data_IF_448580174010
#
_entry.id   IF_448580174010
#
_cell.length_a   1.000
_cell.length_b   1.000
_cell.length_c   1.000
_cell.angle_alpha   90.00
_cell.angle_beta   90.00
_cell.angle_gamma   90.00
#
_symmetry.space_group_name_H-M   'P 1'
#
loop_
_entity.id
_entity.type
_entity.pdbx_description
1 polymer ?
#
# COMPACT_ATOMS: atom_id res chain seq x y z
N UNK A 1 -22.28 -10.19 -0.87
CA UNK A 1 -20.31 -10.64 -0.74
C UNK A 1 -19.98 -11.71 0.52
N UNK A 2 -19.63 -12.65 0.04
CA UNK A 2 -19.21 -13.28 1.11
C UNK A 2 -18.55 -12.62 2.10
N UNK A 3 -18.60 -13.32 4.06
CA UNK A 3 -17.42 -13.19 4.63
C UNK A 3 -16.12 -13.09 4.35
N UNK A 4 -15.74 -14.60 3.97
CA UNK A 4 -14.38 -14.68 3.26
C UNK A 4 -13.72 -13.23 2.18
N UNK A 5 -14.30 -12.91 1.36
CA UNK A 5 -14.23 -12.21 0.40
C UNK A 5 -13.84 -10.76 1.05
N UNK A 6 -14.47 -10.36 1.97
CA UNK A 6 -13.96 -9.32 3.09
C UNK A 6 -12.89 -9.74 3.98
N UNK A 7 -12.24 -11.07 4.22
CA UNK A 7 -11.34 -11.42 4.51
C UNK A 7 -10.26 -11.32 4.20
N UNK A 8 -10.01 -11.46 2.42
CA UNK A 8 -8.84 -11.15 1.67
C UNK A 8 -8.84 -10.19 1.08
N UNK A 9 -9.69 -9.20 1.33
CA UNK A 9 -9.35 -7.76 1.12
C UNK A 9 -8.97 -6.90 2.75
N UNK A 10 -8.85 -7.73 3.65
CA UNK A 10 -8.25 -7.23 4.80
C UNK A 10 -6.20 -7.33 4.37
N UNK A 11 -6.25 -8.43 3.61
CA UNK A 11 -4.56 -8.56 3.32
C UNK A 11 -4.06 -7.40 2.22
N UNK A 12 -5.18 -7.22 1.73
CA UNK A 12 -4.79 -5.69 0.33
C UNK A 12 -4.79 -4.27 0.97
N UNK A 13 -4.10 -3.74 0.19
CA UNK A 13 -3.90 -2.40 -0.13
C UNK A 13 -4.58 -1.40 -1.14
N UNK A 14 -5.59 -0.90 -0.70
CA UNK A 14 -6.05 -0.26 -1.76
C UNK A 14 -6.26 1.29 -1.67
N UNK A 15 -7.30 1.78 -1.95
CA UNK A 15 -7.63 3.12 -2.12
C UNK A 15 -9.63 3.08 -2.23
N UNK A 16 -9.92 3.46 -1.30
CA UNK A 16 -11.71 3.84 -1.58
C UNK A 16 -12.24 5.02 -2.22
N UNK A 17 -12.83 5.12 -3.52
CA UNK A 17 -13.53 6.36 -3.85
C UNK A 17 -14.64 5.83 -3.76
N UNK A 18 -15.25 7.06 -2.60
CA UNK A 18 -16.57 6.57 -2.40
C UNK A 18 -17.29 8.07 -3.56
N UNK A 19 -17.80 7.18 -4.22
CA UNK A 19 -18.93 8.11 -5.58
C UNK A 19 -20.26 8.06 -4.81
N UNK A 20 -21.55 8.70 -5.28
CA UNK A 20 -22.90 8.98 -5.07
C UNK A 20 -23.07 7.60 -4.60
N UNK A 21 -23.23 7.07 -5.57
CA UNK A 21 -24.34 5.85 -4.73
C UNK A 21 -23.54 4.42 -4.84
N UNK A 22 -22.13 3.92 -4.95
CA UNK A 22 -21.49 3.36 -5.11
C UNK A 22 -20.13 3.45 -4.19
N UNK A 23 -19.38 2.53 -3.83
CA UNK A 23 -18.01 2.26 -3.43
C UNK A 23 -16.74 1.73 -4.79
N UNK A 24 -15.62 2.38 -5.59
CA UNK A 24 -15.14 1.87 -5.83
C UNK A 24 -13.64 1.34 -5.48
N UNK A 25 -13.04 0.75 -5.27
CA UNK A 25 -11.96 0.14 -4.72
C UNK A 25 -10.60 -0.11 -5.06
N UNK A 26 -9.56 0.47 -5.59
CA UNK A 26 -7.90 0.72 -6.60
C UNK A 26 -7.45 0.07 -5.71
N UNK A 27 -6.94 -1.42 -5.82
CA UNK A 27 -5.86 -1.91 -5.52
C UNK A 27 -4.54 -0.98 -5.72
N UNK A 28 -3.30 -1.83 -4.95
CA UNK A 28 -2.35 -1.27 -4.65
C UNK A 28 -1.65 -2.55 -4.59
N UNK A 29 -0.54 -2.98 -5.88
CA UNK A 29 0.20 -4.11 -5.97
C UNK A 29 1.18 -3.78 -5.81
N UNK A 30 2.11 -3.86 -4.42
CA UNK A 30 4.14 -3.59 -4.22
C UNK A 30 4.12 -4.64 -5.14
N UNK A 31 5.46 -4.15 -6.08
CA UNK A 31 6.14 -4.46 -7.09
C UNK A 31 7.88 -5.11 -6.50
N UNK A 32 7.23 -4.85 -5.21
CA UNK A 32 9.06 -5.11 -4.33
C UNK A 32 9.96 -4.48 -4.90
N UNK A 33 10.01 -3.13 -5.73
CA UNK A 33 11.44 -2.53 -6.39
C UNK A 33 12.22 -2.16 -5.37
N UNK A 34 11.72 -2.35 -4.02
CA UNK A 34 12.70 -1.50 -3.12
C UNK A 34 12.77 0.26 -3.50
N UNK A 35 12.40 0.71 -4.27
CA UNK A 35 11.88 1.97 -4.49
C UNK A 35 11.15 3.27 -3.63
N UNK A 36 10.33 2.60 -3.09
CA UNK A 36 9.51 3.36 -1.76
C UNK A 36 10.34 2.96 -0.50
N UNK A 37 10.95 2.52 -0.42
CA UNK A 37 11.73 1.97 0.94
C UNK A 37 12.97 2.68 1.22
N UNK A 38 13.30 3.10 -0.15
CA UNK A 38 14.93 3.87 -0.09
C UNK A 38 14.39 5.55 -0.12
N UNK A 39 13.46 5.89 0.60
CA UNK A 39 12.99 7.26 0.94
C UNK A 39 11.95 6.93 2.04
N UNK A 40 11.62 6.27 2.42
CA UNK A 40 10.38 6.24 3.47
C UNK A 40 11.49 5.24 4.25
N UNK A 41 11.24 6.25 5.75
CA UNK A 41 11.99 5.25 6.93
C UNK A 41 10.92 4.89 8.46
N UNK A 42 9.89 4.19 8.09
CA UNK A 42 8.78 4.38 9.03
C UNK A 42 9.31 4.21 10.53
N UNK A 43 8.54 4.85 11.11
CA UNK A 43 9.03 4.70 13.26
C UNK A 43 8.29 2.97 13.54
N UNK A 44 9.10 2.12 13.18
CA UNK A 44 8.70 1.12 13.88
C UNK A 44 8.55 0.96 15.66
N UNK A 45 7.67 0.13 15.97
CA UNK A 45 7.83 0.03 17.02
C UNK A 45 8.99 -0.80 17.98
N UNK A 46 9.59 -0.74 18.88
CA UNK A 46 10.76 -1.23 19.97
C UNK A 46 10.62 -2.62 19.79
N UNK A 47 9.00 -3.23 20.41
CA UNK A 47 8.79 -4.37 19.99
C UNK A 47 9.08 -5.36 18.92
N UNK A 48 8.71 -4.74 17.62
CA UNK A 48 8.60 -5.00 16.66
C UNK A 48 9.86 -5.56 15.79
N UNK A 49 11.08 -4.28 16.15
CA UNK A 49 12.27 -4.15 16.02
C UNK A 49 13.34 -5.67 17.19
N UNK A 50 12.78 -5.87 18.17
CA UNK A 50 13.24 -7.21 18.71
C UNK A 50 12.58 -8.26 17.80
N UNK A 51 11.24 -8.45 17.33
CA UNK A 51 10.98 -9.76 16.79
C UNK A 51 11.50 -9.57 15.58
N UNK A 52 12.18 -8.70 14.77
CA UNK A 52 12.99 -8.76 13.87
C UNK A 52 14.31 -9.28 13.78
N UNK A 53 14.74 -8.50 14.94
CA UNK A 53 16.10 -8.76 14.97
C UNK A 53 16.42 -10.46 15.32
N UNK A 54 15.56 -11.27 16.46
CA UNK A 54 15.44 -12.09 16.54
C UNK A 54 15.54 -13.34 15.22
N UNK A 55 14.48 -13.17 14.07
CA UNK A 55 14.16 -13.79 13.03
C UNK A 55 15.33 -13.29 12.06
N UNK A 56 16.00 -12.08 11.81
CA UNK A 56 17.19 -11.90 11.24
C UNK A 56 18.77 -12.72 11.80
N UNK A 57 18.42 -13.26 12.81
CA UNK A 57 19.64 -13.58 14.19
C UNK A 57 20.83 -12.95 14.04
N UNK A 58 20.16 -11.32 14.40
CA UNK A 58 20.80 -10.14 14.87
C UNK A 58 21.06 -9.81 16.30
N UNK A 59 21.96 -9.44 16.38
CA UNK A 59 21.80 -8.32 18.31
C UNK A 59 21.12 -7.36 18.17
N UNK A 60 19.79 -7.83 18.83
CA UNK A 60 18.81 -6.50 19.19
C UNK A 60 19.47 -5.17 19.57
N UNK A 61 20.12 -5.00 20.90
CA UNK A 61 21.25 -3.81 20.92
C UNK A 61 21.55 -3.13 19.71
N UNK A 62 22.64 -3.77 18.87
CA UNK A 62 22.91 -3.49 17.38
C UNK A 62 21.91 -3.23 16.33
N UNK A 63 20.84 -4.07 16.73
CA UNK A 63 19.68 -3.55 15.27
C UNK A 63 19.09 -2.37 15.70
N UNK A 64 18.73 -2.61 16.84
CA UNK A 64 18.33 -0.97 17.18
C UNK A 64 18.95 0.11 17.48
N UNK A 65 20.18 0.41 17.77
CA UNK A 65 21.25 0.88 17.26
C UNK A 65 20.88 1.82 15.68
N UNK A 66 21.30 0.67 15.03
CA UNK A 66 21.57 0.74 13.40
C UNK A 66 20.47 1.58 13.36
N UNK A 67 19.19 1.05 13.34
CA UNK A 67 17.58 1.46 13.09
C UNK A 67 18.06 3.13 13.50
N UNK A 68 17.65 3.33 14.51
CA UNK A 68 17.55 4.57 15.92
C UNK A 68 18.19 5.80 14.65
N UNK A 69 19.61 5.18 14.03
CA UNK A 69 20.77 6.14 13.83
C UNK A 69 20.12 6.38 12.64
N UNK A 70 20.14 5.52 11.41
CA UNK A 70 19.11 5.67 10.68
C UNK A 70 17.84 6.60 10.52
N UNK A 71 16.28 6.20 11.39
CA UNK A 71 15.31 6.85 11.10
C UNK A 71 15.60 8.25 12.01
N UNK A 72 16.90 8.78 12.81
CA UNK A 72 17.21 9.76 13.47
C UNK A 72 17.45 10.83 11.51
N UNK A 73 18.32 10.35 10.87
CA UNK A 73 19.09 10.58 9.75
C UNK A 73 17.90 11.36 8.76
N UNK A 74 17.18 10.08 8.49
CA UNK A 74 15.83 10.02 7.64
C UNK A 74 14.59 11.32 7.99
N UNK A 75 15.18 12.09 9.44
CA UNK A 75 14.12 13.24 9.84
C UNK A 75 15.13 14.54 9.48
N UNK A 76 16.02 14.30 9.48
CA UNK A 76 17.52 15.76 9.02
C UNK A 76 17.80 15.75 8.38
N UNK A 77 18.33 15.18 7.93
CA UNK A 77 19.19 15.31 6.24
C UNK A 77 18.67 13.90 5.28
N UNK A 78 19.17 14.05 3.81
CA UNK A 78 19.44 13.08 2.99
C UNK A 78 19.41 11.79 3.46
N UNK A 79 17.98 10.84 3.17
CA UNK A 79 18.00 9.73 4.17
C UNK A 79 18.48 8.91 3.38
N UNK A 80 19.16 7.98 4.73
CA UNK A 80 20.03 7.01 3.91
C UNK A 80 19.01 5.74 3.83
N UNK A 81 18.82 4.71 2.27
CA UNK A 81 18.21 3.56 2.08
C UNK A 81 17.71 2.81 3.79
N UNK A 82 16.71 2.42 3.92
CA UNK A 82 16.03 1.41 4.91
C UNK A 82 17.34 0.43 5.18
N UNK A 83 17.26 0.16 6.66
CA UNK A 83 18.28 -0.90 6.92
C UNK A 83 18.02 -2.17 6.59
N UNK A 84 16.54 -2.64 6.11
CA UNK A 84 15.88 -3.64 5.69
C UNK A 84 16.42 -4.35 4.45
N UNK A 85 16.73 -2.96 3.36
CA UNK A 85 17.17 -3.44 2.36
C UNK A 85 18.72 -3.84 1.94
N UNK A 86 18.41 -5.02 1.44
CA UNK A 86 19.64 -5.63 0.72
C UNK A 86 20.58 -5.09 -0.18
N UNK A 87 21.34 -5.54 -0.65
CA UNK A 87 22.24 -4.59 -2.13
C UNK A 87 21.68 -4.89 -3.49
N UNK A 88 19.95 -5.80 -3.37
CA UNK A 88 19.78 -5.72 -4.02
C UNK A 88 18.11 -5.10 -4.43
N UNK A 89 17.97 -4.04 -3.52
CA UNK A 89 16.90 -3.26 -3.02
C UNK A 89 15.72 -4.38 -2.38
N UNK A 90 15.86 -5.27 -2.10
CA UNK A 90 15.02 -6.29 -1.89
C UNK A 90 14.64 -5.87 0.01
N UNK A 91 13.44 -6.46 0.29
CA UNK A 91 13.06 -5.96 1.81
C UNK A 91 13.45 -7.15 2.80
N UNK A 92 14.77 -7.27 3.29
CA UNK A 92 15.11 -8.78 3.96
C UNK A 92 13.68 -8.41 5.39
N UNK A 93 12.90 -8.51 5.52
CA UNK A 93 11.46 -8.74 5.96
C UNK A 93 9.96 -7.56 6.01
N UNK A 94 10.36 -8.36 4.29
CA UNK A 94 9.06 -7.98 3.68
C UNK A 94 7.79 -9.09 3.80
N UNK A 95 8.18 -9.98 3.83
CA UNK A 95 7.30 -11.40 4.00
C UNK A 95 6.65 -11.13 5.77
N UNK A 96 5.71 -11.77 5.33
CA UNK A 96 4.51 -11.60 7.16
C UNK A 96 4.99 -12.42 8.09
N UNK A 97 5.61 -12.31 8.99
CA UNK A 97 5.03 -11.70 10.23
C UNK A 97 6.04 -10.24 10.06
N UNK A 98 7.16 -10.63 9.76
CA UNK A 98 8.12 -9.79 9.68
C UNK A 98 7.78 -7.94 9.48
N UNK A 99 7.22 -8.12 8.23
CA UNK A 99 7.02 -6.73 7.69
C UNK A 99 5.86 -5.82 8.62
N UNK A 100 6.58 -4.82 9.39
CA UNK A 100 5.53 -4.22 10.16
C UNK A 100 4.44 -3.58 10.06
N UNK A 101 3.20 -2.89 10.85
CA UNK A 101 1.91 -3.14 10.23
C UNK A 101 2.30 -1.25 9.73
N UNK A 102 3.00 -0.47 10.00
CA UNK A 102 3.60 0.73 9.15
C UNK A 102 4.42 0.34 7.90
N UNK A 103 4.78 -0.24 7.65
CA UNK A 103 5.15 -0.74 6.31
C UNK A 103 4.36 -1.45 5.42
N UNK A 104 3.16 -1.99 5.84
CA UNK A 104 2.57 -3.27 5.25
C UNK A 104 1.50 -2.01 5.35
N UNK A 105 1.37 -0.72 5.20
CA UNK A 105 0.23 -0.09 5.17
C UNK A 105 1.22 1.15 4.46
N UNK A 106 2.44 1.21 4.27
CA UNK A 106 2.41 2.72 3.09
C UNK A 106 2.36 1.78 1.51
N UNK A 107 2.17 2.92 0.75
CA UNK A 107 2.32 4.15 1.32
C UNK A 107 1.55 5.26 1.63
N UNK A 108 0.17 4.47 2.50
CA UNK A 108 -0.90 4.90 2.80
C UNK A 108 -1.06 5.61 3.92
N UNK A 109 -0.44 5.51 5.03
CA UNK A 109 -0.31 5.36 6.57
C UNK A 109 0.66 7.13 6.88
N UNK A 110 0.94 7.47 6.00
CA UNK A 110 1.98 8.82 5.90
C UNK A 110 1.56 9.32 4.90
N UNK A 111 0.12 10.01 4.52
CA UNK A 111 0.07 11.15 3.47
C UNK A 111 0.53 11.01 1.90
N UNK A 112 1.01 10.05 1.57
CA UNK A 112 1.47 9.27 0.23
C UNK A 112 2.82 8.68 0.24
N UNK A 113 2.86 8.12 -1.47
CA UNK A 113 4.10 7.48 -1.58
C UNK A 113 5.27 7.99 -2.44
N UNK A 114 6.38 7.51 -2.55
CA UNK A 114 7.44 8.00 -3.37
C UNK A 114 6.90 8.04 -5.30
N UNK A 115 7.18 9.24 -5.73
CA UNK A 115 7.00 9.27 -6.82
C UNK A 115 7.73 8.46 -7.94
N UNK A 116 9.11 8.17 -7.13
CA UNK A 116 9.86 7.22 -8.27
C UNK A 116 9.45 5.89 -8.21
N UNK A 117 8.62 5.43 -7.06
CA UNK A 117 7.87 3.81 -6.68
C UNK A 117 6.82 3.87 -8.09
N UNK A 118 7.09 2.61 -9.21
CA UNK A 118 6.05 2.69 -10.31
C UNK A 118 4.65 2.19 -9.59
N UNK A 119 4.76 1.15 -8.89
CA UNK A 119 3.45 1.12 -8.37
C UNK A 119 2.38 1.88 -7.96
N UNK A 120 3.02 2.98 -6.99
CA UNK A 120 2.44 3.94 -6.25
C UNK A 120 2.34 5.08 -7.24
N UNK A 121 2.90 5.37 -8.57
CA UNK A 121 2.47 6.16 -9.71
C UNK A 121 1.57 6.25 -10.53
N UNK A 122 1.39 4.23 -11.08
CA UNK A 122 0.15 3.52 -11.53
C UNK A 122 -1.27 3.63 -10.85
N UNK A 123 -0.85 3.54 -9.65
CA UNK A 123 -2.35 3.36 -8.27
C UNK A 123 -2.83 5.06 -8.34
N UNK A 124 -2.00 6.22 -8.29
CA UNK A 124 -2.66 7.60 -8.67
C UNK A 124 -3.44 7.85 -10.47
N UNK A 125 -2.28 6.92 -10.82
CA UNK A 125 -2.87 7.47 -12.17
C UNK A 125 -4.71 6.81 -12.11
N UNK A 126 -4.56 5.83 -11.86
CA UNK A 126 -6.09 5.19 -11.85
C UNK A 126 -7.03 6.22 -10.68
N UNK A 127 -6.71 6.22 -9.60
CA UNK A 127 -7.33 7.37 -8.61
C UNK A 127 -7.75 8.48 -9.71
N UNK A 128 -6.94 9.29 -10.57
CA UNK A 128 -7.02 10.24 -11.12
C UNK A 128 -8.24 10.01 -11.89
N UNK A 129 -8.12 9.16 -12.80
CA UNK A 129 -8.94 8.51 -13.77
C UNK A 129 -10.22 8.47 -13.30
N UNK A 130 -10.41 7.48 -12.54
CA UNK A 130 -11.86 6.97 -11.93
C UNK A 130 -12.64 8.06 -11.46
N UNK A 131 -11.67 9.16 -10.65
CA UNK A 131 -12.26 10.02 -9.94
C UNK A 131 -13.22 11.47 -11.14
N UNK A 132 -12.26 11.28 -12.29
CA UNK A 132 -12.68 12.29 -12.78
C UNK A 132 -14.35 11.61 -13.65
N UNK A 133 -14.69 10.23 -13.78
CA UNK A 133 -15.76 9.70 -13.94
C UNK A 133 -16.71 9.62 -12.87
N UNK A 134 -16.17 10.39 -11.99
CA UNK A 134 -17.00 9.96 -10.69
C UNK A 134 -17.58 11.38 -9.85
N UNK A 135 -17.62 12.53 -10.12
CA UNK A 135 -17.72 13.59 -9.19
C UNK A 135 -19.28 13.54 -8.68
N UNK A 136 -19.60 14.01 -7.58
CA UNK A 136 -18.50 14.28 -6.44
C UNK A 136 -17.83 13.09 -5.94
N UNK A 137 -17.05 12.61 -5.53
CA UNK A 137 -16.15 12.00 -4.94
C UNK A 137 -15.37 12.48 -3.00
N UNK A 138 -14.63 11.35 -2.35
CA UNK A 138 -13.89 10.91 -1.74
C UNK A 138 -13.35 9.70 -1.79
N UNK A 139 -11.76 10.29 -1.62
CA UNK A 139 -10.37 8.93 -1.65
C UNK A 139 -10.70 8.95 -0.10
N UNK A 140 -10.28 7.67 0.49
CA UNK A 140 -10.34 7.38 1.68
C UNK A 140 -8.90 5.90 1.24
N UNK A 141 -7.51 5.70 2.03
CA UNK A 141 -7.27 4.43 1.94
C UNK A 141 -7.23 3.67 2.95
N UNK A 142 -6.53 2.56 2.96
CA UNK A 142 -6.88 1.43 3.43
C UNK A 142 -6.67 1.50 4.94
N UNK A 143 -5.71 2.36 5.18
CA UNK A 143 -4.96 2.78 7.11
C UNK A 143 -5.84 3.46 7.45
N UNK A 144 -6.82 4.21 6.95
CA UNK A 144 -7.76 5.06 7.11
C UNK A 144 -9.14 4.42 7.12
N UNK A 145 -9.54 3.61 6.38
CA UNK A 145 -10.95 2.55 6.59
C UNK A 145 -10.98 1.80 7.06
N UNK A 146 -11.24 1.81 8.80
CA UNK A 146 -11.48 1.36 10.00
C UNK A 146 -13.01 0.19 9.45
N UNK A 147 -13.86 0.94 9.05
CA UNK A 147 -14.74 -0.23 8.35
C UNK A 147 -15.17 0.30 7.13
N UNK A 148 -15.79 -0.74 6.52
CA UNK A 148 -15.76 -1.14 4.83
C UNK A 148 -16.81 -0.47 4.42
N UNK A 149 -18.21 -1.11 5.37
CA UNK A 149 -19.10 -0.43 4.60
C UNK A 149 -19.71 -0.49 3.15
N UNK A 150 -18.87 -1.17 2.12
CA UNK A 150 -19.23 -1.17 0.95
C UNK A 150 -20.48 -0.71 0.38
N UNK A 151 -20.44 -0.03 -0.41
CA UNK A 151 -21.49 -0.13 -1.42
C UNK A 151 -21.28 -0.41 -2.88
N UNK A 152 -22.39 -1.09 -3.39
CA UNK A 152 -21.67 -2.22 -4.43
C UNK A 152 -21.95 -1.14 -5.49
N UNK A 153 -21.34 -1.69 -6.25
CA UNK A 153 -21.18 -0.90 -8.10
C UNK A 153 -22.81 -1.54 -8.96
N UNK A 154 -23.62 -0.66 -9.07
CA UNK A 154 -24.74 -1.21 -9.84
C UNK A 154 -24.33 -1.88 -11.24
N UNK A 155 -25.00 -2.89 -11.72
CA UNK A 155 -24.69 -4.13 -12.88
C UNK A 155 -24.22 -3.31 -14.02
N UNK A 156 -25.49 -2.00 -14.01
CA UNK A 156 -25.37 -1.28 -15.35
C UNK A 156 -23.90 -0.20 -15.51
N UNK A 157 -23.56 0.13 -13.97
CA UNK A 157 -22.50 1.11 -14.27
C UNK A 157 -21.07 0.52 -14.17
N UNK A 158 -20.94 -0.93 -13.82
CA UNK A 158 -20.04 -1.52 -13.71
C UNK A 158 -18.95 -1.80 -15.13
N UNK A 159 -19.85 -2.47 -16.60
CA UNK A 159 -19.29 -2.46 -17.86
C UNK A 159 -18.20 -0.77 -18.21
N UNK A 160 -19.29 0.32 -17.91
CA UNK A 160 -18.19 1.61 -18.29
C UNK A 160 -16.94 1.92 -17.22
N UNK A 161 -17.33 1.73 -16.09
CA UNK A 161 -16.18 1.75 -14.47
C UNK A 161 -14.65 0.75 -15.37
N UNK A 162 -15.32 -0.68 -15.42
CA UNK A 162 -14.37 -1.51 -16.05
C UNK A 162 -13.51 -1.09 -17.46
N UNK A 163 -14.45 -0.86 -18.41
CA UNK A 163 -13.64 -0.21 -19.59
C UNK A 163 -12.69 1.13 -19.15
N UNK A 164 -13.10 2.08 -18.63
CA UNK A 164 -12.17 3.36 -17.89
C UNK A 164 -10.88 3.00 -17.64
N UNK A 165 -11.20 1.86 -16.31
CA UNK A 165 -9.90 1.09 -16.06
C UNK A 165 -9.23 -0.02 -16.55
N UNK A 166 -9.69 -0.17 -18.03
CA UNK A 166 -8.60 -1.11 -18.69
C UNK A 166 -8.13 -0.28 -19.79
N UNK A 167 -8.97 0.58 -20.56
CA UNK A 167 -8.49 1.77 -21.18
C UNK A 167 -7.22 2.75 -20.18
N UNK A 168 -7.60 2.66 -19.58
CA UNK A 168 -5.86 3.26 -18.46
C UNK A 168 -4.37 2.18 -18.64
N UNK A 169 -4.47 0.99 -18.98
CA UNK A 169 -3.63 0.31 -19.52
C UNK A 169 -2.69 -0.21 -18.00
N UNK A 170 -3.71 -0.85 -17.20
CA UNK A 170 -3.31 -2.09 -15.94
C UNK A 170 -2.48 -2.89 -15.91
N UNK A 171 -1.84 -3.19 -15.54
CA UNK A 171 -0.84 -4.81 -15.35
C UNK A 171 -2.12 -5.71 -15.18
N UNK A 172 -1.69 -7.10 -15.94
CA UNK A 172 -2.59 -8.16 -15.97
C UNK A 172 -3.27 -8.14 -14.54
N UNK A 173 -2.07 -8.32 -13.50
CA UNK A 173 -2.33 -8.59 -11.78
C UNK A 173 -3.83 -7.42 -11.21
N UNK A 174 -3.20 -6.62 -11.51
CA UNK A 174 -3.78 -5.24 -11.20
C UNK A 174 -5.10 -5.49 -11.77
N UNK A 175 -5.35 -5.35 -12.91
CA UNK A 175 -7.07 -5.79 -13.79
C UNK A 175 -7.54 -7.39 -12.57
N UNK A 176 -7.24 -7.91 -12.60
CA UNK A 176 -7.51 -9.24 -12.33
C UNK A 176 -8.09 -9.04 -10.83
N UNK A 177 -7.14 -8.13 -9.85
CA UNK A 177 -7.55 -7.89 -8.70
C UNK A 177 -8.51 -6.70 -8.38
N UNK A 178 -8.80 -5.80 -9.22
CA UNK A 178 -9.75 -4.89 -9.70
C UNK A 178 -11.48 -5.47 -9.55
N UNK A 179 -10.72 -6.25 -10.97
CA UNK A 179 -12.14 -6.99 -11.05
C UNK A 179 -12.77 -7.72 -9.76
N UNK A 180 -12.06 -8.63 -9.35
CA UNK A 180 -12.32 -9.29 -7.98
C UNK A 180 -13.00 -8.86 -6.67
N UNK A 181 -12.21 -7.23 -6.54
CA UNK A 181 -12.79 -6.25 -5.45
C UNK A 181 -14.34 -5.67 -5.87
N UNK A 182 -14.37 -5.35 -6.88
CA UNK A 182 -15.45 -4.70 -7.30
C UNK A 182 -16.60 -5.14 -8.17
N UNK A 183 -16.77 -6.23 -8.08
CA UNK A 183 -17.94 -7.22 -8.80
C UNK A 183 -17.79 -8.27 -8.41
#
# INVERSE_FOLDING_TARGET
>A
MKIQDVIDMKKGLFSKIEAVAYDILVPFICLKTGGCCSVYMPLIPERNLIEIAHDLCQDEGELFCAYMSCFRKSITSHPDPCIFLDKNNLCRIYEHPLRPAVCRLYPFSFGGGAEKCPSYREHKRFLTILTHHSPPCQIYDASFCPNLNLRRIPDHDWPEILETFQASGPSAELEKKFIEWNH
#
